data_IF_529743616629
#
_entry.id   IF_529743616629
#
_cell.length_a   1.000
_cell.length_b   1.000
_cell.length_c   1.000
_cell.angle_alpha   90.00
_cell.angle_beta   90.00
_cell.angle_gamma   90.00
#
_symmetry.space_group_name_H-M   'P 1'
#
loop_
_entity.id
_entity.type
_entity.pdbx_description
1 polymer ?
#
# COMPACT_ATOMS: atom_id res chain seq x y z
N UNK A 1 13.92 19.20 -8.60
CA UNK A 1 14.41 19.66 -7.28
C UNK A 1 16.28 19.25 -7.42
N UNK A 2 16.80 19.69 -7.59
CA UNK A 2 18.40 19.26 -7.65
C UNK A 2 18.77 18.62 -6.56
N UNK A 3 18.21 18.83 -5.01
CA UNK A 3 18.68 18.47 -4.03
C UNK A 3 17.97 17.25 -2.77
N UNK A 4 17.47 16.56 -3.96
CA UNK A 4 16.54 15.59 -3.48
C UNK A 4 17.35 14.14 -3.80
N UNK A 5 17.28 13.44 -3.26
CA UNK A 5 17.38 11.88 -3.90
C UNK A 5 16.84 10.62 -2.96
N UNK A 6 16.79 9.52 -3.57
CA UNK A 6 16.44 8.47 -2.88
C UNK A 6 17.26 6.83 -3.19
N UNK A 7 16.78 6.19 -2.19
CA UNK A 7 17.53 4.58 -2.24
C UNK A 7 16.63 3.96 -2.44
N UNK A 8 16.70 3.00 -3.70
CA UNK A 8 15.63 1.77 -3.37
C UNK A 8 16.09 0.71 -4.22
N UNK A 9 15.42 -0.48 -3.90
CA UNK A 9 15.67 -1.83 -4.82
C UNK A 9 16.00 -1.92 -6.23
N UNK A 10 15.52 -0.63 -6.78
CA UNK A 10 15.49 -0.26 -7.95
C UNK A 10 16.76 0.01 -8.94
N UNK A 11 17.89 1.01 -7.81
CA UNK A 11 19.40 1.41 -8.39
C UNK A 11 19.96 0.03 -8.16
N UNK A 12 20.82 0.75 -8.82
CA UNK A 12 22.21 -0.95 -9.35
C UNK A 12 23.13 -0.28 -7.78
N UNK A 13 23.91 -1.53 -7.61
CA UNK A 13 24.93 -0.80 -6.07
C UNK A 13 25.48 0.10 -6.85
N UNK A 14 25.76 0.50 -7.91
CA UNK A 14 27.31 1.70 -8.46
C UNK A 14 26.39 2.94 -7.97
N UNK A 15 24.97 3.16 -8.34
CA UNK A 15 23.71 4.39 -7.89
C UNK A 15 23.52 4.33 -7.10
N UNK A 16 23.50 3.46 -6.06
CA UNK A 16 23.51 3.70 -4.37
C UNK A 16 24.47 4.61 -3.59
N UNK A 17 25.52 3.64 -3.96
CA UNK A 17 26.60 4.24 -3.57
C UNK A 17 27.19 6.10 -4.24
N UNK A 18 26.67 6.54 -5.14
CA UNK A 18 26.60 7.75 -6.06
C UNK A 18 25.72 8.68 -4.80
N UNK A 19 24.68 7.76 -4.73
CA UNK A 19 23.48 8.54 -3.95
C UNK A 19 23.74 9.02 -2.71
N UNK A 20 24.64 7.78 -2.14
CA UNK A 20 25.01 7.99 -0.57
C UNK A 20 26.15 9.08 -0.64
N UNK A 21 27.05 9.17 -1.61
CA UNK A 21 28.20 10.05 -1.68
C UNK A 21 27.65 11.27 -1.82
N UNK A 22 26.66 11.75 -2.40
CA UNK A 22 26.51 13.11 -2.87
C UNK A 22 25.28 13.65 -1.61
N UNK A 23 24.73 12.23 -0.59
CA UNK A 23 24.52 12.84 0.57
C UNK A 23 24.86 12.86 1.56
N UNK A 24 26.39 12.48 1.66
CA UNK A 24 27.21 12.73 2.63
C UNK A 24 28.07 13.78 2.04
N UNK A 25 28.47 14.65 1.09
CA UNK A 25 28.91 15.89 0.80
C UNK A 25 27.94 16.70 0.37
N UNK A 26 26.81 16.67 1.37
CA UNK A 26 25.62 17.93 1.28
C UNK A 26 25.06 18.31 -0.19
N UNK A 27 25.29 17.58 -1.26
CA UNK A 27 23.98 17.71 -2.17
C UNK A 27 23.06 17.45 -2.48
N UNK A 28 22.60 16.68 -0.90
CA UNK A 28 20.81 16.21 -0.92
C UNK A 28 20.59 16.92 -0.03
N UNK A 29 19.78 17.20 0.86
CA UNK A 29 19.09 17.95 1.62
C UNK A 29 17.79 17.42 2.02
N UNK A 30 17.02 16.25 1.11
CA UNK A 30 16.05 15.58 1.34
C UNK A 30 16.44 13.99 0.27
N UNK A 31 16.35 13.46 1.67
CA UNK A 31 16.71 11.87 0.82
C UNK A 31 15.30 11.10 1.40
N UNK A 32 15.00 10.51 0.37
CA UNK A 32 14.55 9.02 0.62
C UNK A 32 14.64 7.81 0.82
N UNK A 33 14.56 7.39 2.40
CA UNK A 33 14.70 6.11 2.61
C UNK A 33 13.86 5.11 2.83
N UNK A 34 13.89 3.48 2.52
CA UNK A 34 13.04 2.67 2.81
C UNK A 34 13.23 2.12 4.42
N UNK A 35 12.57 1.88 5.33
CA UNK A 35 12.80 1.61 7.10
C UNK A 35 13.58 0.12 6.87
N UNK A 36 13.71 -0.84 5.83
CA UNK A 36 14.21 -1.82 6.05
C UNK A 36 16.00 -1.36 5.51
N UNK A 37 16.47 -0.48 4.46
CA UNK A 37 16.97 0.30 4.58
C UNK A 37 17.77 0.78 5.74
N UNK A 38 17.30 1.66 6.55
CA UNK A 38 17.33 2.28 7.65
C UNK A 38 17.98 1.15 9.15
N UNK A 39 17.39 0.32 9.00
CA UNK A 39 17.33 -0.52 9.83
C UNK A 39 18.20 -1.65 9.43
N UNK A 40 19.21 -1.46 8.46
CA UNK A 40 19.72 -2.44 7.71
C UNK A 40 21.52 -2.01 8.35
N UNK A 41 21.49 -0.76 8.11
CA UNK A 41 23.24 -0.09 8.22
C UNK A 41 23.08 1.45 9.73
N UNK A 42 24.37 1.78 9.54
CA UNK A 42 24.15 2.61 10.75
C UNK A 42 23.71 3.40 9.82
N UNK A 43 23.62 5.13 10.42
CA UNK A 43 23.16 6.02 9.90
C UNK A 43 24.28 7.00 9.08
N UNK A 44 25.62 6.69 9.99
CA UNK A 44 26.54 7.63 9.47
C UNK A 44 26.80 7.13 7.88
N UNK A 45 26.84 5.52 7.76
CA UNK A 45 26.59 5.11 6.12
C UNK A 45 26.29 6.31 5.33
N UNK A 46 25.29 6.94 5.47
CA UNK A 46 24.52 7.50 4.71
C UNK A 46 24.67 8.93 4.95
N UNK A 47 25.03 9.23 5.83
CA UNK A 47 24.98 10.81 6.37
C UNK A 47 26.19 11.31 6.26
N UNK A 48 27.35 10.28 6.87
CA UNK A 48 28.41 10.94 7.11
C UNK A 48 28.73 11.71 8.42
N UNK A 49 29.03 13.09 8.93
CA UNK A 49 29.02 13.77 9.40
C UNK A 49 28.31 14.87 9.49
N UNK A 50 27.31 14.60 9.00
CA UNK A 50 25.89 15.55 8.63
C UNK A 50 24.97 15.37 10.17
N UNK A 51 24.16 16.02 10.32
CA UNK A 51 23.42 16.28 11.42
C UNK A 51 21.99 15.71 10.39
N UNK A 52 20.80 15.20 11.17
CA UNK A 52 19.70 14.72 10.53
C UNK A 52 19.57 15.61 11.37
N UNK A 53 18.35 16.92 10.37
CA UNK A 53 17.60 18.01 10.64
C UNK A 53 15.84 17.87 10.92
N UNK A 54 15.70 16.56 10.45
CA UNK A 54 13.93 16.00 10.49
C UNK A 54 13.91 14.67 9.89
N UNK A 55 13.06 13.52 10.83
CA UNK A 55 12.76 12.47 10.20
C UNK A 55 11.13 12.09 9.93
N UNK A 56 11.21 11.96 8.76
CA UNK A 56 9.46 11.79 7.89
C UNK A 56 8.89 10.86 8.20
N UNK A 57 8.30 10.22 8.71
CA UNK A 57 7.67 8.69 8.34
C UNK A 57 6.56 8.97 7.87
N UNK A 58 6.44 8.52 6.55
CA UNK A 58 4.94 8.37 5.48
C UNK A 58 4.63 7.04 5.79
N UNK A 59 3.22 7.41 5.59
CA UNK A 59 2.33 6.17 5.85
C UNK A 59 2.69 5.48 7.64
N UNK A 60 2.36 6.70 8.34
CA UNK A 60 2.24 5.98 9.56
C UNK A 60 1.79 5.14 10.22
N UNK A 61 0.88 4.70 9.66
CA UNK A 61 -0.24 4.19 10.31
C UNK A 61 0.30 2.51 9.81
N UNK A 62 1.19 2.30 9.59
CA UNK A 62 1.73 0.95 8.63
C UNK A 62 2.45 0.67 9.92
N UNK A 63 3.10 1.18 10.99
CA UNK A 63 3.06 0.72 12.27
C UNK A 63 2.33 0.27 13.15
N UNK A 64 1.21 0.24 13.14
CA UNK A 64 -0.09 0.05 14.07
C UNK A 64 -1.13 -0.99 13.55
N UNK A 65 -0.57 -1.35 11.77
CA UNK A 65 -1.93 -2.10 11.23
C UNK A 65 -1.01 -3.59 11.18
N UNK A 66 -2.08 -4.57 11.94
CA UNK A 66 -1.52 -5.94 11.80
C UNK A 66 -2.19 -6.37 10.76
N UNK A 67 -2.04 -7.29 9.52
CA UNK A 67 -2.02 -8.03 8.84
C UNK A 67 -0.92 -8.75 7.92
N UNK A 68 -1.22 -9.25 7.10
CA UNK A 68 -0.44 -9.70 5.57
C UNK A 68 0.85 -8.89 5.05
N UNK A 69 0.27 -7.51 4.87
CA UNK A 69 1.29 -6.46 4.88
C UNK A 69 2.45 -5.66 5.85
N UNK A 70 1.98 -6.40 6.99
CA UNK A 70 3.24 -5.63 8.08
C UNK A 70 4.44 -6.08 7.50
N UNK A 71 4.98 -4.72 7.59
CA UNK A 71 6.37 -4.75 7.45
C UNK A 71 7.13 -4.27 8.36
N UNK A 72 7.31 -5.76 9.16
CA UNK A 72 8.23 -5.70 10.51
C UNK A 72 9.07 -4.90 10.89
N UNK A 73 9.85 -3.99 9.54
CA UNK A 73 10.59 -3.56 10.51
C UNK A 73 10.34 -1.59 10.39
N UNK A 74 8.87 -1.37 10.08
CA UNK A 74 8.16 -0.71 10.57
C UNK A 74 7.69 -0.97 11.96
N UNK A 75 7.85 -2.04 12.76
CA UNK A 75 7.72 -2.06 14.33
C UNK A 75 8.79 -1.67 14.87
N UNK A 76 10.23 -1.57 14.04
CA UNK A 76 11.37 -1.85 14.82
C UNK A 76 11.83 -0.27 14.82
N UNK A 77 11.09 0.62 13.89
CA UNK A 77 11.46 2.11 13.80
C UNK A 77 11.48 2.86 15.07
N UNK A 78 10.74 2.86 15.25
CA UNK A 78 10.63 3.95 16.82
C UNK A 78 11.43 3.74 17.96
N UNK A 79 12.13 2.20 17.76
CA UNK A 79 12.96 1.94 19.25
C UNK A 79 14.73 2.43 18.17
N UNK A 80 14.18 2.57 17.10
CA UNK A 80 15.78 1.99 16.42
C UNK A 80 15.85 3.72 16.08
N UNK A 81 14.80 4.77 16.52
CA UNK A 81 15.19 6.24 16.13
C UNK A 81 15.79 6.98 17.61
N UNK A 82 15.49 6.06 18.36
CA UNK A 82 15.41 6.23 19.64
C UNK A 82 16.65 5.83 20.25
N UNK A 83 17.41 4.65 19.68
CA UNK A 83 18.78 4.35 20.21
C UNK A 83 19.29 4.92 19.05
N UNK A 84 18.94 5.58 18.05
CA UNK A 84 19.76 6.48 17.22
C UNK A 84 20.14 8.30 17.78
N UNK A 85 19.24 8.40 18.19
CA UNK A 85 19.48 10.01 19.23
C UNK A 85 20.47 9.47 20.16
N UNK A 86 20.00 8.46 20.84
CA UNK A 86 21.00 8.35 21.91
C UNK A 86 22.64 8.10 21.16
N UNK A 87 22.71 7.45 20.29
CA UNK A 87 23.65 7.23 19.38
C UNK A 87 24.68 8.42 19.36
N UNK A 88 23.63 9.09 18.64
CA UNK A 88 24.42 10.67 17.75
C UNK A 88 24.82 11.54 19.02
N UNK A 89 24.11 11.33 19.92
CA UNK A 89 24.22 12.66 21.18
C UNK A 89 23.23 14.08 21.12
N UNK A 90 22.26 13.65 20.12
CA UNK A 90 21.15 14.94 19.93
C UNK A 90 20.74 14.70 19.60
N UNK A 91 19.24 15.58 19.75
CA UNK A 91 17.98 15.07 19.21
C UNK A 91 17.65 15.86 17.98
N UNK A 92 16.88 15.07 16.95
CA UNK A 92 15.82 15.44 16.19
C UNK A 92 14.50 15.40 16.31
N UNK A 93 13.39 16.22 15.41
CA UNK A 93 12.50 16.14 15.37
C UNK A 93 11.63 14.88 14.39
N UNK A 94 10.61 14.21 14.36
CA UNK A 94 10.44 13.06 14.02
C UNK A 94 8.63 13.76 13.59
N UNK A 95 8.40 13.80 11.92
CA UNK A 95 7.14 14.11 11.76
C UNK A 95 6.39 12.84 11.11
N UNK A 96 5.61 12.27 11.42
CA UNK A 96 4.76 11.05 11.17
C UNK A 96 3.69 11.42 10.74
N UNK A 97 3.29 10.92 9.03
CA UNK A 97 1.61 11.47 8.12
C UNK A 97 1.54 10.35 7.86
N UNK A 98 0.34 10.10 7.82
CA UNK A 98 -0.78 9.45 7.23
C UNK A 98 -2.43 10.15 7.14
N UNK A 99 -3.02 9.79 5.76
CA UNK A 99 -4.22 9.94 5.21
C UNK A 99 -5.10 9.26 6.10
N UNK A 100 -5.05 8.15 6.18
CA UNK A 100 -5.84 6.74 6.49
C UNK A 100 -5.73 6.09 8.00
N UNK A 101 -5.46 7.01 9.07
CA UNK A 101 -5.36 6.41 10.55
C UNK A 101 -7.29 6.38 10.94
N UNK A 102 -6.76 5.47 11.24
CA UNK A 102 -8.62 5.39 12.37
C UNK A 102 -7.99 6.41 13.77
N UNK A 103 -9.13 7.20 13.98
CA UNK A 103 -9.38 7.78 15.66
C UNK A 103 -10.60 7.70 16.16
N UNK A 104 -9.95 6.69 17.06
CA UNK A 104 -11.24 6.11 18.16
C UNK A 104 -10.71 6.27 19.64
N UNK A 105 -10.80 7.10 19.78
CA UNK A 105 -10.80 7.79 21.16
C UNK A 105 -11.37 6.81 22.03
N UNK A 106 -12.44 6.57 21.90
CA UNK A 106 -13.12 6.31 23.13
C UNK A 106 -13.59 4.22 22.53
N UNK A 107 -12.84 4.04 21.60
CA UNK A 107 -12.61 1.71 21.49
C UNK A 107 -11.37 1.76 21.74
N UNK A 108 -11.29 0.31 21.70
CA UNK A 108 -9.97 -0.34 22.04
C UNK A 108 -9.23 -0.40 20.49
N UNK A 109 -9.35 0.01 19.19
CA UNK A 109 -8.68 0.20 18.30
C UNK A 109 -8.58 2.00 17.46
N UNK A 110 -7.70 2.48 18.33
CA UNK A 110 -7.25 3.69 17.90
C UNK A 110 -5.61 3.41 16.85
N UNK A 111 -5.48 3.63 16.01
CA UNK A 111 -4.60 3.31 15.02
C UNK A 111 -3.61 4.94 15.12
N UNK A 112 -4.35 6.07 15.90
CA UNK A 112 -3.20 7.32 15.85
C UNK A 112 -2.52 7.13 17.35
N UNK A 113 -3.12 6.63 18.19
CA UNK A 113 -2.40 5.99 19.54
C UNK A 113 -1.38 5.39 19.34
N UNK A 114 -1.64 4.04 18.64
CA UNK A 114 -0.96 3.01 18.33
C UNK A 114 0.49 3.42 17.41
N UNK A 115 0.19 4.03 16.59
CA UNK A 115 1.36 4.74 15.60
C UNK A 115 2.11 5.71 16.58
N UNK A 116 1.27 6.64 17.46
CA UNK A 116 2.05 7.53 18.62
C UNK A 116 3.22 6.57 19.42
N UNK A 117 2.53 5.55 19.91
CA UNK A 117 3.20 4.50 20.64
C UNK A 117 4.09 3.71 19.77
N UNK A 118 4.28 3.51 18.89
CA UNK A 118 4.93 2.30 18.14
C UNK A 118 5.94 3.19 17.77
N UNK A 119 5.70 4.87 17.45
CA UNK A 119 7.30 5.39 17.00
C UNK A 119 7.72 6.61 18.15
N UNK A 120 7.61 6.02 19.29
CA UNK A 120 7.91 6.65 20.63
C UNK A 120 7.65 8.16 20.36
N UNK A 121 6.63 8.55 19.90
CA UNK A 121 6.72 9.78 19.93
C UNK A 121 6.17 10.49 20.78
N UNK A 122 5.76 10.56 22.20
CA UNK A 122 5.26 10.60 23.11
C UNK A 122 6.34 11.80 24.08
N UNK A 123 6.32 12.90 24.66
CA UNK A 123 4.53 13.54 24.17
C UNK A 123 5.26 14.35 22.26
N UNK A 124 3.98 14.54 22.24
CA UNK A 124 3.63 14.88 20.50
C UNK A 124 2.47 16.26 20.19
N UNK A 125 2.51 16.87 19.12
CA UNK A 125 1.40 17.72 18.95
C UNK A 125 0.73 16.51 17.98
N UNK A 126 -0.31 16.99 17.91
CA UNK A 126 -1.41 15.89 16.90
C UNK A 126 -2.55 16.64 15.87
N UNK A 127 -2.08 17.01 15.20
CA UNK A 127 -2.65 17.91 13.88
C UNK A 127 -3.91 16.41 13.02
N UNK A 128 -5.01 16.59 13.55
CA UNK A 128 -6.19 15.56 12.60
C UNK A 128 -6.79 16.89 12.03
N UNK A 129 -7.12 16.38 10.89
CA UNK A 129 -7.78 17.56 10.07
C UNK A 129 -8.95 16.59 9.12
N UNK A 130 -10.06 16.90 8.69
CA UNK A 130 -11.20 16.37 7.72
C UNK A 130 -10.73 15.84 6.87
N UNK A 131 -10.61 14.66 6.25
CA UNK A 131 -10.27 13.47 5.40
C UNK A 131 -11.49 13.37 4.17
N UNK A 132 -12.64 14.21 4.40
CA UNK A 132 -14.02 13.46 3.75
C UNK A 132 -13.66 14.18 2.28
N UNK A 133 -14.24 13.52 1.30
CA UNK A 133 -13.93 13.31 0.20
C UNK A 133 -15.43 13.29 -0.92
N UNK A 134 -15.74 15.12 -0.47
CA UNK A 134 -17.58 15.57 -0.87
C UNK A 134 -17.46 14.89 -2.43
N UNK A 135 -16.21 15.06 -3.32
CA UNK A 135 -16.28 15.09 -4.67
C UNK A 135 -16.38 13.30 -4.85
N UNK A 136 -16.36 12.75 -4.13
CA UNK A 136 -16.40 11.21 -4.62
C UNK A 136 -18.34 10.29 -3.98
N UNK A 137 -18.75 10.27 -4.94
CA UNK A 137 -20.16 9.39 -4.68
C UNK A 137 -19.78 8.39 -4.81
N UNK A 138 -21.05 7.25 -4.39
CA UNK A 138 -20.94 5.81 -3.59
C UNK A 138 -22.02 5.55 -5.08
N UNK A 139 -21.74 4.36 -5.46
CA UNK A 139 -22.50 3.43 -6.17
C UNK A 139 -22.66 1.74 -5.42
N UNK A 140 -23.68 1.29 -4.69
CA UNK A 140 -23.90 0.19 -4.08
C UNK A 140 -24.82 -0.60 -4.22
N UNK A 141 -24.71 -1.74 -5.13
CA UNK A 141 -25.89 -2.04 -5.89
C UNK A 141 -25.74 -3.71 -4.91
N UNK A 142 -26.98 -4.15 -4.77
CA UNK A 142 -27.06 -5.65 -4.62
C UNK A 142 -27.02 -6.65 -5.81
N UNK A 143 -25.85 -7.20 -5.94
CA UNK A 143 -25.85 -8.65 -7.03
C UNK A 143 -26.55 -9.43 -6.98
N UNK A 144 -27.27 -10.02 -7.91
CA UNK A 144 -28.66 -11.03 -8.11
C UNK A 144 -27.61 -12.06 -8.45
N UNK A 145 -28.19 -12.86 -8.00
CA UNK A 145 -27.89 -14.70 -8.74
C UNK A 145 -29.50 -15.52 -9.44
N UNK A 146 -29.00 -15.27 -10.33
CA UNK A 146 -30.52 -16.18 -10.94
C UNK A 146 -30.50 -17.26 -11.19
N UNK A 147 -31.93 -17.51 -11.17
CA UNK A 147 -32.26 -19.17 -10.88
C UNK A 147 -31.72 -20.38 -11.46
N UNK A 148 -30.79 -21.37 -10.79
CA UNK A 148 -30.08 -22.60 -11.40
C UNK A 148 -28.46 -21.49 -11.85
N UNK A 149 -28.25 -20.10 -11.67
CA UNK A 149 -27.03 -19.53 -12.05
C UNK A 149 -26.23 -19.94 -10.28
N UNK A 150 -24.74 -20.31 -10.55
CA UNK A 150 -23.70 -20.51 -9.79
C UNK A 150 -23.17 -18.92 -9.50
N UNK A 151 -22.46 -18.73 -8.28
CA UNK A 151 -22.30 -17.25 -7.97
C UNK A 151 -21.22 -16.60 -8.60
N UNK A 152 -20.42 -17.41 -9.59
CA UNK A 152 -19.08 -17.67 -9.84
C UNK A 152 -19.60 -16.60 -11.49
N UNK A 153 -20.88 -17.52 -12.14
CA UNK A 153 -21.55 -16.89 -13.33
C UNK A 153 -21.88 -15.87 -13.40
N UNK A 154 -22.66 -15.66 -11.91
CA UNK A 154 -23.34 -14.60 -11.72
C UNK A 154 -22.49 -13.14 -11.54
N UNK A 155 -21.12 -13.71 -10.88
CA UNK A 155 -20.40 -12.40 -10.55
C UNK A 155 -19.69 -12.30 -12.09
N UNK A 156 -19.62 -13.05 -12.85
CA UNK A 156 -18.58 -12.78 -14.15
C UNK A 156 -19.83 -12.01 -15.29
N UNK A 157 -21.05 -12.20 -14.55
CA UNK A 157 -22.09 -11.41 -15.97
C UNK A 157 -22.36 -10.21 -15.13
N UNK A 158 -22.17 -10.13 -14.35
CA UNK A 158 -22.38 -8.46 -13.39
C UNK A 158 -21.13 -7.70 -13.77
N UNK A 159 -20.10 -8.40 -13.59
CA UNK A 159 -18.18 -7.41 -14.28
C UNK A 159 -18.34 -7.36 -15.55
N UNK A 160 -18.92 -8.36 -16.11
CA UNK A 160 -18.79 -8.12 -17.67
C UNK A 160 -19.23 -6.77 -18.26
N UNK A 161 -20.56 -7.16 -17.60
CA UNK A 161 -21.76 -5.53 -17.97
C UNK A 161 -21.36 -4.51 -17.19
N UNK A 162 -20.87 -4.43 -16.34
CA UNK A 162 -19.94 -3.23 -15.78
C UNK A 162 -18.78 -2.61 -16.64
N UNK A 163 -17.64 -3.58 -16.70
CA UNK A 163 -17.14 -3.46 -17.66
C UNK A 163 -17.02 -2.82 -19.16
N UNK A 164 -18.37 -3.23 -19.84
CA UNK A 164 -18.96 -3.02 -21.19
C UNK A 164 -19.56 -1.40 -20.70
N UNK A 165 -20.18 -1.03 -19.31
CA UNK A 165 -20.88 0.39 -19.29
C UNK A 165 -19.49 1.33 -19.13
N UNK A 166 -18.69 0.97 -18.47
CA UNK A 166 -17.47 1.54 -18.27
C UNK A 166 -16.88 1.92 -19.23
N UNK A 167 -16.94 1.71 -20.73
CA UNK A 167 -15.88 2.26 -21.62
C UNK A 167 -16.94 3.46 -22.55
N UNK A 168 -17.17 4.22 -22.01
CA UNK A 168 -18.02 5.24 -21.80
C UNK A 168 -16.86 6.87 -21.74
N UNK A 169 -15.59 6.19 -22.35
CA UNK A 169 -14.52 7.27 -22.42
C UNK A 169 -13.68 7.18 -20.78
N UNK A 170 -14.21 7.83 -19.92
CA UNK A 170 -14.05 7.84 -18.32
C UNK A 170 -12.86 6.88 -18.56
N UNK A 171 -11.91 7.32 -17.34
CA UNK A 171 -10.87 6.40 -16.72
C UNK A 171 -11.37 5.94 -15.57
N UNK A 172 -10.95 4.48 -15.55
CA UNK A 172 -11.91 3.71 -14.59
C UNK A 172 -10.74 2.63 -13.83
N UNK A 173 -10.43 2.53 -12.73
CA UNK A 173 -9.62 1.39 -12.44
C UNK A 173 -10.64 0.72 -11.45
N UNK A 174 -10.74 -1.19 -12.14
CA UNK A 174 -11.44 -2.24 -11.39
C UNK A 174 -10.65 -3.33 -10.28
N UNK A 175 -10.77 -2.81 -9.01
CA UNK A 175 -9.85 -3.37 -8.23
C UNK A 175 -10.48 -5.24 -7.90
N UNK A 176 -9.36 -6.37 -8.39
CA UNK A 176 -9.63 -7.19 -8.41
C UNK A 176 -8.67 -7.99 -7.07
N UNK A 177 -9.30 -8.92 -6.37
CA UNK A 177 -9.00 -9.53 -5.08
C UNK A 177 -7.38 -10.29 -5.33
N UNK A 178 -7.20 -11.01 -6.54
CA UNK A 178 -6.47 -11.89 -6.84
C UNK A 178 -5.28 -11.52 -8.03
N UNK A 179 -3.78 -12.00 -8.03
CA UNK A 179 -3.10 -11.49 -9.03
C UNK A 179 -2.77 -12.61 -10.05
N UNK A 180 -3.47 -14.33 -9.31
CA UNK A 180 -3.63 -15.07 -10.13
C UNK A 180 -5.11 -15.23 -11.28
N UNK A 181 -4.68 -15.49 -12.65
CA UNK A 181 -5.97 -15.38 -13.30
C UNK A 181 -6.51 -14.42 -13.83
N UNK A 182 -5.39 -13.00 -13.52
CA UNK A 182 -6.57 -11.35 -13.51
C UNK A 182 -6.80 -11.41 -14.83
N UNK A 183 -5.75 -11.97 -16.17
CA UNK A 183 -5.62 -11.40 -17.11
C UNK A 183 -6.75 -12.73 -18.26
N UNK A 184 -6.58 -13.87 -17.50
CA UNK A 184 -7.78 -14.64 -18.02
C UNK A 184 -9.15 -14.39 -17.56
N UNK A 185 -9.11 -13.84 -16.47
CA UNK A 185 -10.57 -12.99 -16.32
C UNK A 185 -11.01 -11.89 -16.96
N UNK A 186 -10.03 -11.11 -17.89
CA UNK A 186 -10.20 -10.15 -18.52
C UNK A 186 -10.99 -10.62 -19.79
N UNK A 187 -10.25 -11.56 -20.17
CA UNK A 187 -10.50 -12.41 -21.85
C UNK A 187 -12.32 -12.78 -21.26
N UNK A 188 -12.82 -12.56 -19.74
CA UNK A 188 -14.34 -12.96 -20.29
C UNK A 188 -14.84 -12.42 -19.73
N UNK A 189 -14.75 -10.95 -19.11
CA UNK A 189 -15.04 -9.46 -18.99
C UNK A 189 -14.89 -9.03 -20.36
N UNK A 190 -14.37 -8.70 -20.89
CA UNK A 190 -13.99 -7.58 -22.69
C UNK A 190 -14.11 -8.61 -22.98
N UNK A 191 -14.81 -7.81 -24.49
CA UNK A 191 -15.05 -8.28 -25.75
C UNK A 191 -13.82 -8.20 -26.06
N UNK A 192 -13.50 -8.90 -26.96
CA UNK A 192 -11.80 -8.84 -28.41
C UNK A 192 -12.00 -7.41 -28.32
N UNK A 193 -12.92 -6.74 -29.18
CA UNK A 193 -13.00 -5.66 -29.63
C UNK A 193 -12.51 -4.24 -28.79
N UNK A 194 -12.47 -4.71 -27.53
CA UNK A 194 -12.17 -3.47 -26.77
C UNK A 194 -10.83 -4.05 -25.94
N UNK A 195 -10.14 -4.74 -26.20
CA UNK A 195 -9.08 -4.86 -25.50
C UNK A 195 -8.54 -4.00 -25.81
N UNK A 196 -8.03 -3.63 -26.32
CA UNK A 196 -7.56 -1.87 -26.85
C UNK A 196 -7.49 -0.88 -26.11
N UNK A 197 -8.74 -0.80 -24.91
CA UNK A 197 -8.79 -0.07 -23.91
C UNK A 197 -8.70 -0.16 -22.34
N UNK A 198 -9.02 -1.65 -22.31
CA UNK A 198 -8.28 -2.34 -21.16
C UNK A 198 -6.57 -3.08 -20.90
N UNK A 199 -6.44 -2.81 -19.79
CA UNK A 199 -5.20 -3.40 -19.38
C UNK A 199 -5.32 -4.16 -17.97
N UNK A 200 -4.47 -4.78 -17.57
CA UNK A 200 -4.39 -5.96 -16.14
C UNK A 200 -3.04 -5.20 -15.55
N UNK A 201 -3.21 -4.81 -14.62
CA UNK A 201 -1.99 -4.33 -13.38
C UNK A 201 -2.20 -4.87 -12.29
N UNK A 202 -0.69 -6.10 -11.94
CA UNK A 202 -0.62 -6.89 -11.01
C UNK A 202 0.82 -6.97 -10.66
N UNK A 203 1.44 -7.08 -9.23
CA UNK A 203 2.96 -7.32 -8.24
C UNK A 203 4.15 -8.10 -9.49
N UNK A 204 3.23 -9.20 -10.01
CA UNK A 204 4.24 -10.24 -10.60
C UNK A 204 4.70 -9.96 -12.74
N UNK A 205 4.30 -8.31 -12.75
CA UNK A 205 4.36 -8.04 -14.15
C UNK A 205 5.51 -7.46 -14.25
N UNK A 206 6.63 -7.15 -15.09
CA UNK A 206 8.02 -6.36 -14.75
C UNK A 206 7.82 -4.81 -14.82
N UNK A 207 8.92 -4.40 -14.22
CA UNK A 207 8.88 -2.78 -14.41
C UNK A 207 8.52 -2.09 -15.53
N UNK A 208 9.08 -2.80 -16.64
CA UNK A 208 8.83 -2.14 -17.93
C UNK A 208 7.64 -2.25 -18.98
N UNK A 209 7.28 -3.12 -18.03
CA UNK A 209 5.45 -3.39 -18.55
C UNK A 209 4.14 -2.53 -17.57
N UNK A 210 4.58 -2.34 -16.08
CA UNK A 210 4.03 -1.65 -15.43
C UNK A 210 3.87 0.04 -15.99
N UNK A 211 5.37 0.29 -16.19
CA UNK A 211 5.47 2.02 -16.72
C UNK A 211 4.75 2.38 -17.88
N UNK A 212 4.60 1.06 -18.68
CA UNK A 212 3.87 1.39 -20.15
C UNK A 212 2.33 1.68 -19.72
N UNK A 213 2.05 0.43 -19.11
CA UNK A 213 0.44 -0.04 -18.64
C UNK A 213 0.31 2.05 -17.41
N UNK A 214 0.55 2.61 -16.97
CA UNK A 214 0.55 3.59 -16.30
C UNK A 214 0.37 4.54 -17.16
N UNK A 215 1.99 5.14 -18.34
CA UNK A 215 2.02 5.66 -19.48
C UNK A 215 0.61 5.83 -19.99
N UNK A 216 0.37 4.75 -20.86
CA UNK A 216 -1.05 4.30 -21.73
C UNK A 216 -2.53 5.44 -21.25
N UNK A 217 -2.38 4.62 -19.42
CA UNK A 217 -3.43 4.94 -19.12
C UNK A 217 -3.13 6.87 -18.73
N UNK A 218 -2.33 7.19 -18.51
CA UNK A 218 -2.09 8.47 -18.27
C UNK A 218 -2.63 9.11 -19.65
N UNK A 219 -2.38 8.73 -21.02
CA UNK A 219 -2.42 9.61 -22.28
C UNK A 219 -4.05 9.26 -22.60
N UNK A 220 -4.42 8.23 -21.66
CA UNK A 220 -6.15 7.44 -22.52
C UNK A 220 -5.65 6.78 -23.20
N UNK A 221 -4.79 5.98 -23.83
CA UNK A 221 -4.82 4.81 -24.58
C UNK A 221 -5.61 4.08 -23.89
N UNK A 222 -5.50 3.26 -22.83
CA UNK A 222 -6.00 2.76 -22.06
C UNK A 222 -7.06 3.42 -20.92
N UNK A 223 -8.13 3.02 -20.67
CA UNK A 223 -9.19 3.92 -20.21
C UNK A 223 -9.65 3.00 -19.42
N UNK A 224 -9.31 1.70 -19.04
CA UNK A 224 -9.79 0.71 -17.72
C UNK A 224 -8.22 0.05 -17.47
N UNK A 225 -8.17 0.44 -15.99
CA UNK A 225 -7.50 -0.68 -15.12
C UNK A 225 -7.62 -1.86 -14.36
N UNK A 226 -7.65 -3.67 -15.03
CA UNK A 226 -8.07 -4.26 -13.93
C UNK A 226 -6.62 -4.44 -12.95
N UNK A 227 -7.00 -3.85 -11.91
CA UNK A 227 -5.94 -4.34 -11.04
C UNK A 227 -5.85 -5.12 -9.71
N UNK A 228 -4.67 -5.51 -9.01
CA UNK A 228 -4.87 -5.71 -7.88
C UNK A 228 -4.24 -4.82 -6.79
N UNK A 229 -4.09 -4.27 -5.59
CA UNK A 229 -3.99 -3.50 -4.61
C UNK A 229 -2.72 -3.12 -5.04
N UNK A 230 -1.65 -3.89 -5.98
CA UNK A 230 -0.61 -3.23 -6.42
C UNK A 230 -0.86 -2.32 -7.03
N UNK A 231 -1.65 -1.92 -7.74
CA UNK A 231 -1.74 -0.21 -8.45
C UNK A 231 -2.71 0.95 -7.34
N UNK A 232 -1.58 0.65 -6.77
CA UNK A 232 -1.58 1.86 -5.47
C UNK A 232 -0.42 2.63 -4.82
N UNK A 233 0.67 2.28 -4.43
CA UNK A 233 1.66 2.64 -4.64
C UNK A 233 2.58 3.54 -5.50
N UNK A 234 2.72 4.61 -5.04
CA UNK A 234 3.33 5.37 -6.19
C UNK A 234 2.88 5.98 -6.98
N UNK A 235 1.72 5.70 -7.84
CA UNK A 235 0.78 5.43 -9.11
C UNK A 235 0.25 7.18 -8.52
N UNK A 236 0.77 8.28 -9.66
CA UNK A 236 -0.48 9.33 -9.20
C UNK A 236 -0.94 10.10 -10.96
N UNK A 237 -2.24 9.54 -10.79
CA UNK A 237 -3.05 9.98 -11.35
C UNK A 237 -4.03 10.58 -11.09
N UNK A 238 -4.19 11.88 -11.96
CA UNK A 238 -5.44 12.89 -10.76
C UNK A 238 -6.24 12.86 -11.70
N UNK A 239 -7.17 12.14 -12.60
CA UNK A 239 -7.95 12.38 -13.65
C UNK A 239 -9.00 10.91 -13.41
N UNK A 240 -8.94 10.11 -12.73
CA UNK A 240 -9.70 9.11 -12.90
C UNK A 240 -11.38 9.62 -12.23
N UNK A 241 -12.20 9.04 -12.83
CA UNK A 241 -13.51 9.34 -12.93
C UNK A 241 -13.54 7.62 -11.77
N UNK A 242 -13.54 7.36 -11.83
CA UNK A 242 -14.18 5.83 -11.15
C UNK A 242 -13.53 4.57 -10.79
N UNK A 243 -13.64 4.38 -9.85
CA UNK A 243 -13.28 2.92 -8.82
C UNK A 243 -14.48 1.81 -8.81
N UNK A 244 -13.86 0.56 -9.24
CA UNK A 244 -15.03 -0.14 -9.03
C UNK A 244 -14.02 -1.70 -8.45
N UNK A 245 -14.71 -1.90 -7.38
CA UNK A 245 -14.64 -3.00 -6.40
C UNK A 245 -15.22 -4.49 -6.59
N UNK A 246 -14.79 -5.19 -7.36
CA UNK A 246 -15.31 -6.86 -7.99
C UNK A 246 -15.63 -7.71 -6.86
N UNK A 247 -15.06 -7.25 -5.63
CA UNK A 247 -15.07 -7.89 -4.17
C UNK A 247 -14.75 -6.72 -2.77
N UNK A 248 -14.98 -6.73 -1.94
CA UNK A 248 -14.38 -5.68 -0.65
C UNK A 248 -13.04 -6.26 -0.85
N UNK A 249 -12.57 -4.77 -0.07
CA UNK A 249 -11.29 -4.59 -0.07
C UNK A 249 -10.57 -5.77 1.65
N UNK A 250 -9.46 -5.60 1.48
CA UNK A 250 -8.95 -6.63 2.96
C UNK A 250 -9.38 -6.06 3.97
N UNK A 251 -9.12 -4.72 3.88
CA UNK A 251 -9.73 -3.84 5.41
C UNK A 251 -10.55 -2.61 4.92
N UNK A 252 -10.76 -2.06 5.69
CA UNK A 252 -11.58 -0.60 5.28
C UNK A 252 -10.52 0.59 4.96
N UNK A 253 -9.28 0.37 5.12
CA UNK A 253 -8.28 1.34 5.26
C UNK A 253 -8.11 0.99 3.79
N UNK A 254 -7.49 -0.07 3.63
CA UNK A 254 -7.32 -0.46 1.86
C UNK A 254 -8.64 0.39 1.21
N UNK A 255 -9.68 -0.28 1.58
CA UNK A 255 -10.44 0.38 0.79
C UNK A 255 -10.96 1.90 0.33
N UNK A 256 -10.40 2.63 1.91
CA UNK A 256 -10.41 3.91 1.55
C UNK A 256 -9.39 4.48 0.46
N UNK A 257 -8.45 4.18 1.06
CA UNK A 257 -7.29 3.98 -0.05
C UNK A 257 -7.12 3.96 -1.53
N UNK A 258 -8.07 2.90 -2.00
CA UNK A 258 -8.13 2.77 -3.22
C UNK A 258 -9.58 3.51 -3.97
N UNK A 259 -10.68 3.96 -3.06
CA UNK A 259 -11.57 4.43 -3.63
C UNK A 259 -11.16 6.26 -3.28
N UNK A 260 -9.81 6.71 -2.85
CA UNK A 260 -8.79 7.78 -2.55
C UNK A 260 -8.45 8.45 -3.89
N UNK A 261 -8.22 7.47 -5.14
CA UNK A 261 -7.66 7.57 -6.05
C UNK A 261 -8.97 8.29 -7.12
N UNK A 262 -10.14 7.90 -7.03
CA UNK A 262 -10.89 8.71 -8.17
C UNK A 262 -10.76 10.10 -7.47
N UNK A 263 -11.27 10.90 -8.59
CA UNK A 263 -11.14 12.32 -8.56
C UNK A 263 -10.11 12.85 -7.28
N UNK A 264 -8.97 12.96 -7.57
CA UNK A 264 -7.68 13.69 -7.16
C UNK A 264 -7.94 14.73 -7.36
N UNK A 265 -7.94 15.23 -8.27
CA UNK A 265 -8.19 16.94 -8.99
C UNK A 265 -9.63 17.24 -8.32
N UNK A 266 -9.89 18.37 -7.65
CA UNK A 266 -10.76 18.71 -6.84
C UNK A 266 -11.76 19.29 -7.83
N UNK A 267 -11.75 19.50 -8.96
CA UNK A 267 -12.49 19.93 -10.01
C UNK A 267 -13.40 18.59 -10.58
N UNK A 268 -13.12 17.26 -10.33
CA UNK A 268 -13.53 16.29 -10.82
C UNK A 268 -14.27 15.67 -10.13
N UNK A 269 -15.47 15.03 -10.27
CA UNK A 269 -16.40 14.03 -9.48
C UNK A 269 -16.00 12.36 -10.00
N UNK A 270 -15.40 12.14 -8.67
CA UNK A 270 -15.96 10.39 -9.19
C UNK A 270 -16.41 9.77 -8.46
N UNK A 271 -16.53 8.50 -8.74
CA UNK A 271 -17.24 7.59 -8.23
C UNK A 271 -17.35 5.90 -8.04
N UNK A 272 -17.53 5.64 -6.48
CA UNK A 272 -16.89 4.66 -6.22
C UNK A 272 -18.10 3.19 -6.19
N UNK A 273 -17.56 2.20 -7.23
CA UNK A 273 -19.10 1.25 -7.56
C UNK A 273 -18.96 -0.28 -7.38
N UNK A 274 -19.48 -0.77 -6.49
CA UNK A 274 -19.94 -1.75 -6.17
C UNK A 274 -21.27 -2.57 -6.20
N UNK A 275 -20.76 -3.78 -7.07
CA UNK A 275 -21.88 -4.79 -6.75
C UNK A 275 -21.48 -6.03 -5.60
N UNK A 276 -22.03 -5.83 -4.87
CA UNK A 276 -21.87 -7.03 -3.30
C UNK A 276 -23.22 -7.83 -3.36
N UNK A 277 -22.34 -8.70 -2.88
CA UNK A 277 -22.86 -10.17 -2.36
C UNK A 277 -22.53 -10.63 -1.25
N UNK A 278 -23.18 -10.99 -0.55
CA UNK A 278 -22.41 -11.86 1.23
C UNK A 278 -21.74 -12.79 0.57
N UNK A 279 -21.59 -13.33 -0.60
CA UNK A 279 -20.49 -14.26 -0.65
C UNK A 279 -19.24 -13.71 -1.33
N UNK A 280 -19.29 -12.60 -1.38
CA UNK A 280 -17.66 -11.41 -1.59
C UNK A 280 -17.02 -12.06 -0.35
N UNK A 281 -17.72 -12.22 0.44
CA UNK A 281 -16.55 -12.02 2.13
C UNK A 281 -15.89 -13.34 1.88
N UNK A 282 -16.56 -14.35 1.19
CA UNK A 282 -15.37 -15.63 0.64
C UNK A 282 -14.64 -15.49 0.05
N UNK A 283 -14.21 -14.13 -0.68
CA UNK A 283 -12.61 -13.51 -1.14
C UNK A 283 -11.94 -13.05 -0.16
N UNK A 284 -12.38 -12.22 1.07
CA UNK A 284 -11.75 -11.91 2.13
C UNK A 284 -11.65 -13.06 3.02
N UNK A 285 -12.09 -13.76 3.50
CA UNK A 285 -11.23 -14.83 3.99
C UNK A 285 -10.32 -15.77 3.24
N UNK A 286 -10.45 -16.28 2.19
CA UNK A 286 -9.42 -16.45 1.49
C UNK A 286 -7.82 -15.37 1.34
N UNK A 287 -8.65 -14.35 1.30
CA UNK A 287 -7.13 -13.09 1.40
C UNK A 287 -6.51 -13.38 3.10
N UNK A 288 -7.13 -13.50 3.97
CA UNK A 288 -6.88 -13.68 5.58
C UNK A 288 -6.36 -14.73 5.56
N UNK A 289 -6.87 -15.77 5.56
CA UNK A 289 -6.45 -17.00 5.60
C UNK A 289 -4.64 -17.58 4.85
N UNK A 290 -5.01 -16.89 3.76
CA UNK A 290 -3.46 -17.35 2.49
C UNK A 290 -2.08 -16.55 3.38
N UNK A 291 -2.66 -15.79 4.25
CA UNK A 291 -1.26 -15.07 5.04
C UNK A 291 -1.46 -15.55 6.77
N UNK A 292 -1.90 -16.36 7.13
CA UNK A 292 -2.53 -17.04 8.41
C UNK A 292 -0.90 -17.99 8.68
N UNK A 293 -0.83 -18.21 9.57
CA UNK A 293 0.49 -19.00 10.17
C UNK A 293 -0.11 -20.43 10.44
N UNK A 294 0.16 -21.52 10.29
CA UNK A 294 -0.80 -22.52 10.62
C UNK A 294 0.09 -22.62 12.23
N UNK A 295 -0.58 -23.55 13.02
CA UNK A 295 -0.31 -24.02 14.37
C UNK A 295 1.22 -24.58 13.91
N UNK A 296 0.84 -25.61 12.84
CA UNK A 296 2.55 -26.28 12.76
C UNK A 296 3.59 -25.06 12.42
N UNK A 297 3.59 -24.95 11.67
CA UNK A 297 4.42 -24.07 11.01
C UNK A 297 4.74 -22.86 12.06
N UNK A 298 4.21 -22.09 13.06
CA UNK A 298 4.10 -21.40 14.40
C UNK A 298 5.00 -22.36 15.40
N UNK A 299 4.96 -23.70 15.19
CA UNK A 299 5.58 -24.61 16.36
C UNK A 299 6.48 -24.94 15.64
N UNK A 300 6.62 -25.32 13.95
CA UNK A 300 8.62 -25.21 13.71
C UNK A 300 9.41 -23.87 13.76
N UNK A 301 8.64 -22.82 13.68
CA UNK A 301 9.41 -21.57 14.00
C UNK A 301 9.45 -21.34 15.49
N UNK A 302 8.68 -21.71 16.49
CA UNK A 302 8.97 -21.77 17.64
C UNK A 302 10.52 -22.51 17.82
N UNK A 303 10.02 -23.98 17.70
CA UNK A 303 10.91 -24.92 17.39
C UNK A 303 12.74 -24.40 17.13
N UNK A 304 12.78 -24.13 16.13
CA UNK A 304 13.83 -23.11 14.99
C UNK A 304 14.45 -22.04 16.42
N UNK A 305 13.48 -21.28 16.69
CA UNK A 305 14.23 -20.12 17.18
C UNK A 305 14.90 -20.65 19.17
N UNK A 306 14.11 -21.57 19.66
CA UNK A 306 14.56 -22.19 20.83
C UNK A 306 15.85 -23.07 20.51
N UNK A 307 16.15 -23.79 19.18
CA UNK A 307 17.20 -24.19 18.72
C UNK A 307 18.50 -23.39 18.59
N UNK A 308 18.42 -22.25 18.15
CA UNK A 308 19.16 -20.84 17.89
C UNK A 308 19.99 -20.43 19.34
N UNK A 309 18.48 -20.05 20.18
CA UNK A 309 18.68 -19.40 21.52
C UNK A 309 20.02 -20.84 22.18
N UNK A 310 19.35 -22.28 21.92
CA UNK A 310 20.31 -23.37 22.71
C UNK A 310 21.61 -22.90 22.29
N UNK A 311 21.87 -22.82 21.01
CA UNK A 311 22.70 -22.87 20.38
C UNK A 311 24.01 -21.39 20.45
N UNK A 312 23.34 -20.25 20.47
CA UNK A 312 24.11 -19.27 20.75
C UNK A 312 24.15 -18.84 22.08
N UNK A 313 23.84 -19.83 23.31
CA UNK A 313 24.16 -19.41 24.66
C UNK A 313 24.07 -18.05 24.88
N UNK A 314 22.82 -17.39 24.45
CA UNK A 314 22.38 -16.01 24.93
C UNK A 314 22.10 -15.94 26.21
N UNK A 315 23.31 -14.98 26.33
CA UNK A 315 23.13 -14.38 28.07
C UNK A 315 21.84 -13.08 27.79
N UNK A 316 21.21 -12.93 28.94
CA UNK A 316 20.04 -12.17 29.30
C UNK A 316 19.97 -10.90 28.79
N UNK A 317 20.58 -10.54 27.34
CA UNK A 317 20.75 -9.20 26.67
C UNK A 317 19.87 -9.57 25.08
N UNK A 318 18.70 -9.74 25.11
CA UNK A 318 17.56 -9.47 23.99
C UNK A 318 16.61 -8.38 24.45
#
# INVERSE_FOLDING_TARGET
YERVAYASSDLSPEQKNEVYRRVREGEVDLFYLSPELLLAYDISYFVGERRIGLVVVDEAHTVATWGKEFRVDYWFLGRHLEALKNALGYVFPVFALTATAVWNPEGGNDMIFDTIRSLHLAPCALYVGTVKRENIGFDITAMTIEEGETYDKAKQRTVAARVEDFLDGHKTIIYYPFAGGIDMKLKTWVYPANWHWVASYYGKKDKEQKAEIIQAFKEGEKKIIVATKAFGMGVDISDIDRVYHVAPSSTFVDYIQEIGRAARDKNITGVAVTDFNERDFYYMKRLHSAGAISQEQLGMILKKVWEIYLMKGCSDEM
#
